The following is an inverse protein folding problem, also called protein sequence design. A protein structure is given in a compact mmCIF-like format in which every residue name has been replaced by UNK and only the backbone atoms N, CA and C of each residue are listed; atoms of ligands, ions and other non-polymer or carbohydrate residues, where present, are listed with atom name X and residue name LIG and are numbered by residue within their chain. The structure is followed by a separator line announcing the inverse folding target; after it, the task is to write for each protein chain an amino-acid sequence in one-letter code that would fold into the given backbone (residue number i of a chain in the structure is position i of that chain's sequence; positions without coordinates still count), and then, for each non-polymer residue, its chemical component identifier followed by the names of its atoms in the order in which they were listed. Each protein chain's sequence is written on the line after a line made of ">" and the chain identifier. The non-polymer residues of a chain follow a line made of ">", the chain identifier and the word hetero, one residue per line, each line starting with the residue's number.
data_IF_957814175275
#
_entry.id   IF_957814175275
#
_cell.length_a   1.000
_cell.length_b   1.000
_cell.length_c   1.000
_cell.angle_alpha   90.00
_cell.angle_beta   90.00
_cell.angle_gamma   90.00
#
_symmetry.space_group_name_H-M   'P 1'
#
loop_
_entity.id
_entity.type
_entity.pdbx_description
1 polymer ?
#
# COMPACT_ATOMS: atom_id res chain seq x y z
N UNK A 1 6.52 -34.35 6.56
CA UNK A 1 7.61 -33.55 7.43
C UNK A 1 6.53 -33.90 8.88
N UNK A 2 7.94 -33.58 9.68
CA UNK A 2 8.13 -33.72 10.97
C UNK A 2 8.23 -32.68 11.76
N UNK A 3 7.33 -31.30 11.94
CA UNK A 3 8.22 -30.48 12.89
C UNK A 3 8.84 -30.65 14.01
N UNK A 4 10.19 -29.43 14.37
CA UNK A 4 10.91 -29.94 15.19
C UNK A 4 9.86 -28.99 16.48
N UNK A 5 10.77 -29.63 17.90
CA UNK A 5 9.88 -28.78 18.83
C UNK A 5 10.56 -27.25 19.07
N UNK A 6 9.70 -26.83 18.89
CA UNK A 6 9.26 -24.83 19.39
C UNK A 6 9.65 -24.32 20.26
N UNK A 7 9.89 -24.99 21.60
CA UNK A 7 9.59 -24.20 22.69
C UNK A 7 10.96 -23.51 22.52
N UNK A 8 10.87 -22.22 23.41
CA UNK A 8 11.96 -21.33 23.74
C UNK A 8 13.04 -20.84 22.36
N UNK A 9 11.94 -21.27 21.06
CA UNK A 9 12.71 -20.55 19.89
C UNK A 9 12.38 -19.22 19.44
N UNK A 10 13.00 -18.53 18.95
CA UNK A 10 12.80 -17.17 18.99
C UNK A 10 11.40 -17.08 17.38
N UNK A 11 11.02 -15.94 17.48
CA UNK A 11 10.08 -16.50 16.24
C UNK A 11 10.75 -16.02 14.59
N UNK A 12 11.65 -15.74 13.95
CA UNK A 12 12.09 -15.98 12.84
C UNK A 12 12.43 -16.81 12.85
N UNK A 13 13.16 -17.98 13.93
CA UNK A 13 13.62 -19.31 13.81
C UNK A 13 12.44 -20.27 13.71
N UNK A 14 11.42 -20.10 14.23
CA UNK A 14 9.99 -20.62 13.88
C UNK A 14 9.67 -21.25 12.44
N UNK A 15 9.64 -19.53 12.35
CA UNK A 15 8.91 -19.17 10.51
C UNK A 15 10.25 -19.84 9.92
N UNK A 16 11.54 -20.26 9.70
CA UNK A 16 12.38 -20.73 8.93
C UNK A 16 12.07 -22.41 9.33
N UNK A 17 12.21 -22.71 10.46
CA UNK A 17 11.91 -24.13 10.99
C UNK A 17 10.61 -24.83 10.29
N UNK A 18 9.56 -23.97 10.28
CA UNK A 18 8.48 -24.13 9.57
C UNK A 18 7.88 -23.75 7.76
N UNK A 19 8.70 -23.28 7.37
CA UNK A 19 8.96 -22.85 6.41
C UNK A 19 8.29 -23.91 5.21
N UNK A 20 7.68 -23.77 4.05
CA UNK A 20 7.18 -25.41 3.63
C UNK A 20 8.03 -24.62 1.70
N UNK A 21 8.83 -23.71 1.89
CA UNK A 21 9.73 -23.85 0.42
C UNK A 21 9.13 -23.39 -0.90
N UNK A 22 8.41 -22.74 -0.74
CA UNK A 22 7.30 -23.03 -2.07
C UNK A 22 6.41 -22.00 -2.29
N UNK A 23 5.65 -21.42 -3.31
CA UNK A 23 4.39 -20.18 -3.29
C UNK A 23 3.27 -21.33 -3.05
N UNK A 24 2.40 -21.32 -1.97
CA UNK A 24 1.52 -21.50 -1.21
C UNK A 24 0.61 -20.25 -0.47
N UNK A 25 -0.58 -20.29 -1.01
CA UNK A 25 -1.64 -19.37 -0.19
C UNK A 25 -1.68 -19.82 1.09
N UNK A 26 -1.70 -19.34 1.85
CA UNK A 26 -1.93 -19.49 3.62
C UNK A 26 -3.49 -19.04 3.87
N UNK A 27 -4.43 -20.09 4.05
CA UNK A 27 -5.52 -19.31 4.49
C UNK A 27 -5.40 -19.96 6.07
N UNK A 28 -6.44 -18.55 6.01
CA UNK A 28 -6.80 -18.33 7.77
C UNK A 28 -6.84 -19.78 8.23
N UNK A 29 -7.60 -20.75 7.69
CA UNK A 29 -8.18 -22.07 8.14
C UNK A 29 -7.07 -23.09 8.44
N UNK A 30 -5.51 -22.97 7.79
CA UNK A 30 -4.57 -23.52 7.85
C UNK A 30 -3.37 -23.50 8.61
N UNK A 31 -3.94 -22.35 9.55
CA UNK A 31 -3.54 -22.31 10.96
C UNK A 31 -3.32 -23.11 12.19
N UNK A 32 -2.48 -23.02 12.78
CA UNK A 32 -2.28 -24.54 13.87
C UNK A 32 -3.06 -25.62 13.28
N UNK A 33 -3.13 -26.16 12.09
CA UNK A 33 -3.31 -27.39 11.45
C UNK A 33 -2.14 -27.82 10.58
N UNK A 34 -2.13 -26.74 9.68
CA UNK A 34 -0.92 -27.68 8.57
C UNK A 34 0.27 -26.35 8.71
N UNK A 35 0.27 -24.76 9.14
CA UNK A 35 1.11 -23.90 9.72
C UNK A 35 0.69 -23.44 10.71
N UNK A 36 2.36 -23.15 11.59
CA UNK A 36 2.19 -22.47 12.86
C UNK A 36 2.00 -21.04 12.51
N UNK A 37 1.12 -20.33 13.58
CA UNK A 37 1.14 -19.31 13.41
C UNK A 37 1.88 -18.31 14.64
N UNK A 38 3.19 -17.61 14.56
CA UNK A 38 3.72 -17.30 15.04
C UNK A 38 2.83 -16.06 16.13
N UNK A 39 3.54 -15.76 17.23
CA UNK A 39 2.83 -14.70 18.05
C UNK A 39 2.88 -13.39 17.42
N UNK A 40 4.29 -13.41 16.65
CA UNK A 40 4.48 -11.87 16.44
C UNK A 40 3.98 -11.81 14.64
N UNK A 41 3.23 -12.20 14.35
CA UNK A 41 2.22 -12.67 13.08
C UNK A 41 1.59 -12.22 13.54
N UNK A 42 1.22 -12.81 14.68
CA UNK A 42 -0.92 -12.82 14.77
C UNK A 42 -0.69 -11.34 15.52
N UNK A 43 0.10 -11.09 16.16
CA UNK A 43 0.52 -9.47 16.75
C UNK A 43 -0.04 -8.38 15.49
N UNK A 44 0.70 -8.84 14.47
CA UNK A 44 0.46 -7.99 13.42
C UNK A 44 -0.45 -7.95 12.46
N UNK A 45 -1.31 -9.34 13.14
CA UNK A 45 -2.36 -9.30 11.98
C UNK A 45 -3.65 -8.58 13.06
N UNK A 46 -3.75 -8.34 14.24
CA UNK A 46 -4.07 -7.97 15.24
C UNK A 46 -4.08 -6.19 14.92
N UNK A 47 -3.01 -5.65 14.96
CA UNK A 47 -2.90 -4.31 14.35
C UNK A 47 -3.76 -4.24 13.16
N UNK A 48 -3.56 -4.74 12.03
CA UNK A 48 -3.93 -4.29 10.71
C UNK A 48 -5.74 -4.77 10.96
N UNK A 49 -5.88 -5.36 11.43
CA UNK A 49 -7.50 -5.62 12.24
C UNK A 49 -8.27 -4.41 12.80
N UNK A 50 -7.64 -3.97 13.86
CA UNK A 50 -8.12 -3.45 14.46
C UNK A 50 -7.65 -1.92 14.54
N UNK A 51 -6.47 -1.50 14.02
CA UNK A 51 -5.78 -0.39 13.79
C UNK A 51 -6.44 0.33 12.28
N UNK A 52 -6.22 -0.46 11.57
CA UNK A 52 -5.74 0.03 10.17
C UNK A 52 -6.91 -0.43 9.55
N UNK A 53 -7.69 -1.76 9.05
CA UNK A 53 -8.81 -1.90 8.03
C UNK A 53 -9.84 -1.15 8.66
N UNK A 54 -10.21 -0.87 9.84
CA UNK A 54 -11.43 0.13 9.75
C UNK A 54 -11.75 1.24 9.20
N UNK A 55 -10.17 2.02 9.20
CA UNK A 55 -10.10 2.91 8.52
C UNK A 55 -9.63 3.10 6.81
N UNK A 56 -9.50 1.81 6.53
CA UNK A 56 -9.65 0.92 4.88
C UNK A 56 -11.01 1.64 3.78
N UNK A 57 -11.07 2.83 3.49
CA UNK A 57 -12.60 2.73 3.39
C UNK A 57 -12.61 2.87 1.74
N UNK A 58 -11.61 2.39 0.92
CA UNK A 58 -11.83 2.32 -0.29
C UNK A 58 -11.75 0.82 -0.81
N UNK A 59 -12.67 0.60 -1.29
CA UNK A 59 -13.29 -0.27 -2.39
C UNK A 59 -12.37 -1.18 -3.13
N UNK A 60 -11.47 -0.66 -3.58
CA UNK A 60 -10.62 -0.72 -4.97
C UNK A 60 -9.23 -0.14 -4.37
N UNK A 61 -7.90 -1.07 -4.75
CA UNK A 61 -6.65 0.01 -4.87
C UNK A 61 -6.70 0.23 -6.19
N UNK A 62 -5.92 1.39 -6.03
CA UNK A 62 -5.34 2.00 -7.61
C UNK A 62 -4.55 0.48 -8.54
N UNK A 63 -5.03 0.61 -9.28
CA UNK A 63 -4.18 -0.45 -10.21
C UNK A 63 -2.87 -0.11 -10.81
N UNK A 64 -1.76 -1.21 -11.14
CA UNK A 64 -1.10 -0.72 -12.26
C UNK A 64 -1.70 -0.48 -13.56
N UNK A 65 -1.34 0.92 -13.75
CA UNK A 65 -2.17 1.63 -15.10
C UNK A 65 -1.39 1.94 -15.68
N UNK A 66 -1.18 1.52 -17.58
CA UNK A 66 -0.06 2.18 -18.15
C UNK A 66 -0.39 3.25 -19.03
N UNK A 67 0.58 4.23 -18.40
CA UNK A 67 0.50 5.98 -19.06
C UNK A 67 1.06 5.72 -20.25
N UNK A 68 0.78 7.04 -20.96
CA UNK A 68 1.79 7.29 -22.21
C UNK A 68 2.51 7.96 -22.14
N UNK A 69 4.17 8.03 -22.95
CA UNK A 69 4.86 8.89 -22.51
C UNK A 69 4.73 10.10 -22.49
N UNK A 70 3.80 10.61 -22.90
CA UNK A 70 3.58 12.04 -22.96
C UNK A 70 3.11 12.43 -20.88
N UNK A 71 2.52 11.38 -21.09
CA UNK A 71 1.97 11.62 -19.53
C UNK A 71 2.81 10.97 -18.61
N UNK A 72 4.00 10.13 -18.80
CA UNK A 72 5.29 9.38 -17.99
C UNK A 72 6.04 10.58 -17.72
N UNK A 73 6.41 11.72 -19.26
CA UNK A 73 7.47 12.94 -18.78
C UNK A 73 6.04 14.22 -18.31
N UNK A 74 5.43 14.01 -17.91
CA UNK A 74 4.61 14.93 -17.00
C UNK A 74 4.49 14.48 -15.87
N UNK A 75 4.25 13.15 -15.14
CA UNK A 75 4.64 13.22 -13.86
C UNK A 75 5.63 12.75 -13.81
N UNK A 76 6.86 12.52 -14.31
CA UNK A 76 8.09 13.12 -13.68
C UNK A 76 8.43 13.96 -13.04
N UNK A 77 8.21 15.09 -14.11
CA UNK A 77 8.00 16.40 -13.67
C UNK A 77 7.61 17.17 -12.69
N UNK A 78 6.25 16.65 -12.16
CA UNK A 78 5.43 17.35 -11.55
C UNK A 78 5.59 16.53 -10.19
N UNK A 79 5.97 15.02 -10.09
CA UNK A 79 6.65 13.66 -9.07
C UNK A 79 7.64 14.91 -8.21
N UNK A 80 8.40 14.98 -9.19
CA UNK A 80 10.35 15.57 -8.33
C UNK A 80 9.55 16.59 -7.44
N UNK A 81 9.51 17.45 -7.71
CA UNK A 81 8.86 18.70 -6.47
C UNK A 81 7.52 18.36 -5.63
N UNK A 82 6.52 17.95 -5.92
CA UNK A 82 5.18 17.70 -5.29
C UNK A 82 5.66 16.85 -3.88
N UNK A 83 6.31 15.82 -4.50
CA UNK A 83 6.73 14.77 -3.42
C UNK A 83 7.48 15.32 -2.46
N UNK A 84 8.54 15.83 -2.78
CA UNK A 84 9.64 16.48 -2.54
C UNK A 84 9.22 17.57 -1.10
N UNK A 85 8.14 18.27 -1.63
CA UNK A 85 7.26 19.32 -0.62
C UNK A 85 6.95 18.69 0.27
N UNK A 86 5.91 17.53 -0.07
CA UNK A 86 4.83 16.49 0.51
C UNK A 86 5.89 16.03 1.86
N UNK A 87 6.80 14.94 1.99
CA UNK A 87 7.59 14.51 2.53
C UNK A 87 8.33 15.83 3.13
N UNK A 88 8.67 17.03 3.41
CA UNK A 88 9.02 17.96 4.22
C UNK A 88 8.09 18.36 5.12
N UNK A 89 6.63 18.82 4.46
CA UNK A 89 5.57 19.09 5.51
C UNK A 89 5.08 18.14 6.23
N UNK A 90 5.34 16.77 6.20
CA UNK A 90 4.85 16.01 7.10
C UNK A 90 6.21 15.90 7.74
N UNK A 91 7.21 15.98 7.94
CA UNK A 91 8.75 15.50 8.53
C UNK A 91 8.10 16.85 9.53
N UNK A 92 8.27 18.30 9.18
CA UNK A 92 8.06 19.42 9.95
C UNK A 92 6.41 19.38 11.06
N UNK A 93 5.58 18.74 10.36
CA UNK A 93 4.44 18.67 11.41
C UNK A 93 4.81 17.45 12.60
N UNK A 94 5.23 16.68 11.96
CA UNK A 94 5.60 15.44 13.00
C UNK A 94 6.64 16.21 14.44
N UNK A 95 7.68 17.13 13.59
CA UNK A 95 8.27 17.70 14.89
C UNK A 95 8.12 18.65 15.79
N UNK A 96 7.15 19.59 14.53
CA UNK A 96 7.00 20.50 15.08
C UNK A 96 5.09 21.05 15.47
N UNK A 97 4.61 20.22 14.80
CA UNK A 97 2.82 20.48 14.68
C UNK A 97 2.14 21.29 13.63
N UNK A 98 1.24 22.19 14.09
CA UNK A 98 1.06 23.21 13.17
C UNK A 98 0.08 22.35 11.76
N UNK A 99 -0.17 21.45 11.80
CA UNK A 99 -0.75 21.14 10.46
C UNK A 99 -2.03 21.64 10.49
N UNK A 100 -3.28 22.25 11.28
CA UNK A 100 -3.82 22.73 11.53
C UNK A 100 -3.95 24.28 10.68
N UNK A 101 -3.18 24.69 11.40
CA UNK A 101 -2.90 26.08 11.13
C UNK A 101 -2.19 26.49 9.74
N UNK A 102 -1.64 25.40 8.75
CA UNK A 102 -0.94 25.98 7.43
C UNK A 102 -1.67 24.92 6.70
N UNK A 103 -2.53 24.30 6.75
CA UNK A 103 -3.46 22.66 5.82
C UNK A 103 -4.13 23.72 4.69
N UNK A 104 -3.90 24.91 4.67
CA UNK A 104 -5.15 25.76 3.41
C UNK A 104 -3.77 25.99 2.46
N UNK A 105 -2.86 26.89 3.16
CA UNK A 105 -1.58 26.89 2.26
C UNK A 105 -0.97 25.75 1.82
N UNK A 106 -0.63 24.68 2.47
CA UNK A 106 -0.24 23.49 1.88
C UNK A 106 -1.09 23.11 0.26
N UNK A 107 -2.45 23.27 0.95
CA UNK A 107 -3.17 23.00 -0.50
C UNK A 107 -3.19 23.64 -1.96
N UNK A 108 -3.02 25.01 -1.31
CA UNK A 108 -2.45 25.88 -2.40
C UNK A 108 -1.04 25.60 -2.92
N UNK A 109 -0.23 25.02 -2.39
CA UNK A 109 1.29 25.03 -2.96
C UNK A 109 1.59 23.56 -3.24
N UNK A 110 0.76 22.69 -3.22
CA UNK A 110 0.34 21.26 -3.81
C UNK A 110 -0.28 21.26 -5.09
N UNK A 111 -1.23 22.55 -5.40
CA UNK A 111 -1.95 22.60 -6.45
C UNK A 111 -0.88 23.57 -7.50
N UNK A 112 -0.05 24.07 -7.19
CA UNK A 112 0.82 25.46 -7.60
C UNK A 112 1.77 24.25 -8.03
N UNK A 113 2.31 23.05 -7.25
CA UNK A 113 3.25 21.91 -7.80
C UNK A 113 2.47 21.11 -8.88
N UNK A 114 1.54 21.36 -9.44
CA UNK A 114 0.57 20.39 -10.22
C UNK A 114 -0.18 19.35 -9.58
N UNK A 115 -0.58 19.25 -8.89
CA UNK A 115 -1.40 18.41 -7.68
C UNK A 115 -2.84 18.16 -8.62
N UNK A 116 -3.25 19.17 -9.32
CA UNK A 116 -4.47 18.85 -10.24
C UNK A 116 -3.84 17.99 -11.76
N UNK A 117 -3.08 18.57 -11.91
CA UNK A 117 -2.87 17.77 -13.24
C UNK A 117 -2.30 16.21 -12.92
N UNK A 118 -1.68 16.35 -12.01
CA UNK A 118 -1.05 14.74 -11.76
C UNK A 118 -2.27 14.14 -11.42
N UNK A 119 -3.28 14.42 -10.74
CA UNK A 119 -4.48 13.89 -10.42
C UNK A 119 -5.34 13.43 -11.81
N UNK A 120 -5.33 14.56 -12.61
CA UNK A 120 -6.16 14.38 -13.87
C UNK A 120 -5.13 13.18 -14.65
N UNK A 121 -4.02 13.26 -14.85
CA UNK A 121 -2.94 11.84 -15.52
C UNK A 121 -3.69 10.45 -14.70
N UNK A 122 -3.51 10.55 -13.04
CA UNK A 122 -4.24 9.45 -12.51
C UNK A 122 -5.34 8.74 -12.99
N UNK A 123 -6.53 9.29 -13.01
CA UNK A 123 -7.85 9.41 -13.46
C UNK A 123 -8.03 8.79 -15.19
N UNK A 124 -7.40 9.32 -15.90
CA UNK A 124 -7.85 9.23 -17.28
C UNK A 124 -6.97 7.52 -17.75
N UNK A 125 -5.21 7.53 -16.74
CA UNK A 125 -4.94 6.32 -16.28
C UNK A 125 -5.97 5.03 -15.70
N UNK A 126 -6.45 5.54 -14.58
CA UNK A 126 -7.66 4.64 -14.51
C UNK A 126 -8.63 3.97 -15.37
N UNK A 127 -9.71 5.16 -15.55
CA UNK A 127 -10.40 4.88 -16.68
C UNK A 127 -10.02 4.29 -18.15
N UNK A 128 -8.78 4.44 -18.24
CA UNK A 128 -8.55 3.57 -19.59
C UNK A 128 -8.50 1.96 -19.26
N UNK A 129 -7.76 1.80 -17.84
CA UNK A 129 -7.82 0.28 -17.07
C UNK A 129 -9.27 -0.19 -17.15
N UNK A 130 -10.01 0.46 -16.49
CA UNK A 130 -11.27 0.17 -16.41
C UNK A 130 -11.97 -0.24 -17.60
N UNK A 131 -11.99 0.49 -18.87
CA UNK A 131 -12.34 0.26 -20.18
C UNK A 131 -11.53 -0.92 -20.62
N UNK A 132 -10.78 -1.56 -20.46
CA UNK A 132 -9.36 -2.61 -20.87
C UNK A 132 -9.86 -3.58 -20.34
N UNK A 133 -10.35 -3.41 -18.93
CA UNK A 133 -10.70 -4.76 -18.04
C UNK A 133 -12.15 -5.14 -18.54
N UNK A 134 -13.10 -4.34 -18.53
CA UNK A 134 -14.09 -4.74 -19.08
C UNK A 134 -14.52 -5.14 -20.46
N UNK A 135 -13.74 -4.82 -21.39
CA UNK A 135 -13.24 -5.85 -22.74
C UNK A 135 -13.06 -7.31 -22.76
N UNK A 136 -11.56 -7.28 -21.49
CA UNK A 136 -11.76 -8.55 -21.35
C UNK A 136 -12.90 -9.39 -20.75
N UNK A 137 -13.60 -9.01 -19.99
CA UNK A 137 -14.42 -9.58 -19.26
C UNK A 137 -15.30 -10.18 -20.18
N UNK A 138 -15.93 -9.25 -20.85
CA UNK A 138 -16.82 -9.14 -21.79
C UNK A 138 -16.30 -10.14 -22.86
N UNK A 139 -15.37 -10.56 -23.09
CA UNK A 139 -14.77 -11.84 -24.22
C UNK A 139 -14.68 -13.01 -23.59
N UNK A 140 -15.00 -13.43 -22.47
CA UNK A 140 -14.96 -14.92 -21.87
C UNK A 140 -16.04 -15.07 -21.51
#
# INVERSE_FOLDING_TARGET
>A
LRHLPLEGTAPVEIRVKTSVGGPLAILDSYYNKYVTLPDDAHWRLDILKHMYVPYMKAENIYPRVYFTREELDRLSVIEADLFSYVLQKRTEWIENGKVDDEWDNYLKELDRLGLQEWLKIKQDGYDRYQTTIAEIENKW
#
